data_IF_732554355305
#
_entry.id   IF_732554355305
#
_cell.length_a   1.000
_cell.length_b   1.000
_cell.length_c   1.000
_cell.angle_alpha   90.00
_cell.angle_beta   90.00
_cell.angle_gamma   90.00
#
_symmetry.space_group_name_H-M   'P 1'
#
loop_
_entity.id
_entity.type
_entity.pdbx_description
1 polymer ?
#
# COMPACT_ATOMS: atom_id res chain seq x y z
N UNK A 1 -67.39 -13.71 14.13
CA UNK A 1 -66.50 -13.86 15.38
C UNK A 1 -65.75 -14.93 15.21
N UNK A 2 -64.83 -15.21 15.33
CA UNK A 2 -63.46 -14.31 14.76
C UNK A 2 -62.50 -15.58 15.44
N UNK A 3 -61.79 -16.64 14.14
CA UNK A 3 -60.47 -17.03 14.50
C UNK A 3 -60.11 -17.53 13.34
N UNK A 4 -60.40 -17.21 11.90
CA UNK A 4 -59.63 -17.35 10.90
C UNK A 4 -58.26 -16.47 10.76
N UNK A 5 -57.86 -15.74 11.79
CA UNK A 5 -56.52 -15.35 12.20
C UNK A 5 -55.27 -16.01 13.27
N UNK A 6 -55.88 -17.09 13.48
CA UNK A 6 -55.06 -18.03 14.64
C UNK A 6 -54.44 -18.98 13.45
N UNK A 7 -54.63 -19.58 12.29
CA UNK A 7 -54.01 -20.27 11.01
C UNK A 7 -53.20 -19.44 10.54
N UNK A 8 -53.09 -18.14 10.23
CA UNK A 8 -51.83 -17.68 9.51
C UNK A 8 -51.34 -17.19 9.73
N UNK A 9 -50.66 -17.31 11.58
CA UNK A 9 -49.40 -16.93 12.31
C UNK A 9 -48.57 -17.88 12.37
N UNK A 10 -48.84 -19.41 12.34
CA UNK A 10 -48.07 -20.33 12.61
C UNK A 10 -46.86 -20.34 10.79
N UNK A 11 -47.73 -19.59 10.09
CA UNK A 11 -46.23 -20.03 8.58
C UNK A 11 -45.61 -18.68 8.81
N UNK A 12 -45.62 -17.85 9.52
CA UNK A 12 -44.65 -16.62 9.43
C UNK A 12 -43.23 -16.75 10.65
N UNK A 13 -42.70 -18.03 10.80
CA UNK A 13 -41.55 -17.96 11.87
C UNK A 13 -40.90 -19.47 11.58
N UNK A 14 -40.73 -19.74 10.70
CA UNK A 14 -39.58 -20.55 9.96
C UNK A 14 -38.47 -20.32 9.46
N UNK A 15 -38.01 -19.11 10.12
CA UNK A 15 -36.44 -18.72 10.14
C UNK A 15 -35.84 -19.67 10.42
N UNK A 16 -35.12 -19.44 9.18
CA UNK A 16 -33.66 -20.43 9.31
C UNK A 16 -33.08 -20.47 10.51
N UNK A 17 -33.52 -21.92 11.15
CA UNK A 17 -32.83 -22.70 11.97
C UNK A 17 -31.65 -23.11 11.64
N UNK A 18 -30.19 -22.42 12.17
CA UNK A 18 -28.68 -22.89 11.85
C UNK A 18 -28.87 -24.27 11.66
N UNK A 19 -28.19 -24.48 10.99
CA UNK A 19 -28.13 -26.11 10.79
C UNK A 19 -27.34 -26.77 11.12
N UNK A 20 -27.12 -27.34 12.72
CA UNK A 20 -26.60 -27.82 13.55
C UNK A 20 -25.21 -28.87 12.45
N UNK A 21 -23.84 -28.34 12.58
CA UNK A 21 -23.02 -29.94 12.33
C UNK A 21 -22.15 -29.55 13.16
N UNK A 22 -21.90 -31.35 13.56
CA UNK A 22 -20.62 -31.72 14.85
C UNK A 22 -19.47 -31.66 13.95
N UNK A 23 -18.60 -31.13 14.20
CA UNK A 23 -17.27 -31.61 13.79
C UNK A 23 -16.31 -32.83 14.76
N UNK A 24 -16.21 -32.10 16.06
CA UNK A 24 -15.70 -32.34 16.78
C UNK A 24 -16.09 -33.02 18.23
N UNK A 25 -17.36 -33.11 18.02
CA UNK A 25 -18.38 -34.05 19.27
C UNK A 25 -19.37 -34.96 18.11
N UNK A 26 -19.74 -36.30 19.03
CA UNK A 26 -20.62 -37.34 18.29
C UNK A 26 -21.54 -37.32 19.67
N UNK A 27 -23.15 -36.61 18.84
CA UNK A 27 -24.27 -36.82 19.86
C UNK A 27 -24.94 -38.01 20.08
N UNK A 28 -25.11 -38.39 21.60
CA UNK A 28 -25.39 -39.79 21.71
C UNK A 28 -27.07 -39.76 21.24
N UNK A 29 -28.11 -38.79 20.65
CA UNK A 29 -29.24 -39.07 20.24
C UNK A 29 -28.89 -39.51 18.60
N UNK A 30 -29.41 -40.54 17.85
CA UNK A 30 -29.59 -40.96 16.77
C UNK A 30 -29.85 -39.89 15.29
N UNK A 31 -30.83 -39.26 16.14
CA UNK A 31 -31.14 -38.07 15.62
C UNK A 31 -30.57 -37.06 14.74
N UNK A 32 -29.52 -36.75 16.17
CA UNK A 32 -28.40 -35.82 15.82
C UNK A 32 -27.30 -36.14 15.35
N UNK A 33 -26.97 -37.36 15.34
CA UNK A 33 -25.67 -38.00 14.31
C UNK A 33 -25.67 -37.89 12.91
N UNK A 34 -26.97 -37.18 12.47
CA UNK A 34 -27.13 -37.34 11.03
C UNK A 34 -26.29 -36.39 10.50
N UNK A 35 -25.91 -35.45 11.46
CA UNK A 35 -25.40 -34.07 10.93
C UNK A 35 -24.00 -33.87 11.58
N UNK A 36 -23.79 -35.34 11.39
CA UNK A 36 -22.11 -35.31 11.76
C UNK A 36 -21.10 -35.38 10.38
N UNK A 37 -19.72 -34.07 10.75
CA UNK A 37 -19.63 -34.66 8.94
C UNK A 37 -18.56 -35.64 9.28
N UNK A 38 -18.23 -36.26 7.81
CA UNK A 38 -17.67 -37.52 8.11
C UNK A 38 -15.97 -36.78 8.39
N UNK A 39 -15.55 -37.64 9.06
CA UNK A 39 -13.99 -37.12 9.37
C UNK A 39 -12.76 -37.79 8.10
N UNK A 40 -12.20 -36.73 7.55
CA UNK A 40 -11.66 -37.30 6.22
C UNK A 40 -10.77 -38.46 6.77
N UNK A 41 -10.70 -39.21 5.75
CA UNK A 41 -9.38 -40.73 6.30
C UNK A 41 -8.47 -39.82 6.19
N UNK A 42 -7.29 -40.40 7.27
CA UNK A 42 -5.63 -39.76 6.90
C UNK A 42 -5.21 -40.13 5.74
N UNK A 43 -5.67 -41.17 5.21
CA UNK A 43 -5.10 -41.72 3.69
C UNK A 43 -5.67 -40.25 2.92
N UNK A 44 -6.84 -39.78 2.85
CA UNK A 44 -7.28 -38.84 2.17
C UNK A 44 -6.44 -37.40 2.39
N UNK A 45 -6.13 -36.97 3.48
CA UNK A 45 -4.97 -36.16 3.57
C UNK A 45 -3.48 -36.14 3.64
N UNK A 46 -3.09 -37.53 4.06
CA UNK A 46 -1.86 -37.91 2.76
C UNK A 46 -1.67 -37.71 1.66
N UNK A 47 -2.67 -38.20 0.98
CA UNK A 47 -2.75 -37.84 -0.27
C UNK A 47 -2.68 -36.47 -0.75
N UNK A 48 -3.45 -35.88 -0.27
CA UNK A 48 -3.66 -34.04 -0.56
C UNK A 48 -2.45 -33.43 -0.46
N UNK A 49 -1.81 -33.81 0.89
CA UNK A 49 -0.29 -33.46 1.63
C UNK A 49 0.31 -33.32 -0.28
N UNK A 50 0.84 -34.82 -0.20
CA UNK A 50 1.45 -35.29 -1.08
C UNK A 50 1.39 -34.65 -2.40
N UNK A 51 -0.01 -34.40 -3.04
CA UNK A 51 -0.52 -33.80 -3.83
C UNK A 51 -0.34 -32.28 -4.14
N UNK A 52 0.02 -31.73 -2.85
CA UNK A 52 0.12 -29.89 -3.00
C UNK A 52 1.88 -30.25 -2.29
N UNK A 53 2.51 -30.70 -1.90
CA UNK A 53 4.29 -30.77 -1.83
C UNK A 53 4.65 -31.28 -3.37
N UNK A 54 4.09 -32.34 -4.50
CA UNK A 54 4.60 -32.18 -5.38
C UNK A 54 3.91 -31.33 -6.64
N UNK A 55 3.15 -30.45 -6.26
CA UNK A 55 3.06 -29.07 -6.73
C UNK A 55 3.56 -28.45 -6.83
N UNK A 56 4.29 -27.87 -5.45
CA UNK A 56 5.46 -26.85 -4.97
C UNK A 56 6.33 -27.41 -5.88
N UNK A 57 6.91 -28.57 -5.79
CA UNK A 57 8.26 -29.13 -5.96
C UNK A 57 8.13 -29.00 -7.79
N UNK A 58 6.87 -28.93 -8.72
CA UNK A 58 7.10 -29.05 -9.58
C UNK A 58 7.16 -27.40 -9.99
N UNK A 59 6.21 -26.51 -9.54
CA UNK A 59 6.51 -25.39 -9.49
C UNK A 59 8.14 -24.54 -9.54
N UNK A 60 8.91 -25.13 -8.39
CA UNK A 60 10.14 -24.95 -8.35
C UNK A 60 11.11 -25.51 -9.57
N UNK A 61 10.54 -26.41 -10.18
CA UNK A 61 11.31 -27.03 -11.31
C UNK A 61 10.78 -26.71 -12.53
N UNK A 62 9.85 -25.68 -12.80
CA UNK A 62 9.49 -25.07 -13.61
C UNK A 62 10.08 -23.51 -13.49
N UNK A 63 10.40 -22.72 -12.30
CA UNK A 63 10.99 -21.86 -12.29
C UNK A 63 12.81 -21.99 -12.70
N UNK A 64 13.60 -21.35 -13.98
CA UNK A 64 15.09 -21.90 -14.00
C UNK A 64 15.36 -22.28 -12.96
N UNK A 65 16.31 -23.31 -12.17
CA UNK A 65 16.97 -23.49 -11.26
C UNK A 65 18.49 -22.90 -12.22
N UNK A 66 18.76 -22.76 -13.26
CA UNK A 66 19.69 -22.12 -13.86
C UNK A 66 19.94 -20.86 -13.40
N UNK A 67 18.89 -20.16 -12.90
CA UNK A 67 19.17 -18.45 -13.01
C UNK A 67 19.23 -18.00 -11.16
N UNK A 68 19.04 -19.48 -10.57
CA UNK A 68 19.67 -19.41 -9.08
C UNK A 68 20.88 -19.78 -8.78
N UNK A 69 21.49 -21.24 -9.84
CA UNK A 69 22.70 -21.82 -9.72
C UNK A 69 23.71 -20.52 -10.46
N UNK A 70 23.21 -19.56 -11.55
CA UNK A 70 24.12 -18.61 -11.76
C UNK A 70 24.64 -17.72 -10.71
N UNK A 71 26.67 -17.44 -10.89
CA UNK A 71 26.41 -16.32 -9.51
C UNK A 71 26.22 -14.95 -9.73
N UNK A 72 25.32 -14.27 -8.63
CA UNK A 72 24.81 -13.49 -8.32
C UNK A 72 25.26 -12.35 -8.97
N UNK A 73 25.16 -10.68 -9.43
CA UNK A 73 26.58 -9.75 -9.22
C UNK A 73 27.15 -9.37 -8.07
N UNK A 74 28.77 -9.24 -7.82
CA UNK A 74 29.46 -9.30 -6.57
C UNK A 74 28.44 -8.18 -5.32
N UNK A 75 27.84 -7.21 -6.09
CA UNK A 75 27.11 -6.37 -5.11
C UNK A 75 26.10 -6.65 -5.30
N UNK A 76 25.46 -7.64 -5.36
CA UNK A 76 23.94 -7.67 -4.95
C UNK A 76 23.42 -7.99 -4.15
N UNK A 77 23.84 -8.31 -3.41
CA UNK A 77 23.60 -8.04 -1.59
C UNK A 77 23.73 -6.91 -1.01
N UNK A 78 24.52 -6.47 -1.27
CA UNK A 78 24.89 -5.08 -1.09
C UNK A 78 24.04 -3.80 -1.30
N UNK A 79 23.43 -4.18 -2.54
CA UNK A 79 22.37 -2.88 -2.89
C UNK A 79 20.64 -3.11 -2.58
N UNK A 80 20.64 -4.57 -2.22
CA UNK A 80 19.43 -5.35 -1.49
C UNK A 80 19.32 -4.75 0.05
N UNK A 81 20.62 -4.83 0.66
CA UNK A 81 20.73 -4.55 2.28
C UNK A 81 20.61 -2.85 2.09
N UNK A 82 21.24 -2.34 1.31
CA UNK A 82 21.16 -0.62 1.64
C UNK A 82 20.08 0.02 0.85
N UNK A 83 19.33 -0.98 -0.34
CA UNK A 83 17.81 -0.23 -1.14
C UNK A 83 17.08 0.82 0.36
N UNK A 84 16.79 -0.34 1.21
CA UNK A 84 16.18 0.47 2.08
C UNK A 84 16.07 1.46 2.42
N UNK A 85 17.51 1.65 3.19
CA UNK A 85 18.82 3.01 3.51
C UNK A 85 18.42 4.22 2.37
N UNK A 86 18.08 3.58 0.85
CA UNK A 86 18.52 4.61 -0.04
C UNK A 86 17.21 5.49 -0.27
N UNK A 87 15.96 4.40 -0.30
CA UNK A 87 14.55 4.91 -0.31
C UNK A 87 14.29 5.77 0.75
N UNK A 88 14.76 5.92 2.25
CA UNK A 88 14.78 6.55 3.23
C UNK A 88 15.27 7.68 3.17
N UNK A 89 16.36 7.88 2.45
CA UNK A 89 17.17 8.89 2.24
C UNK A 89 16.86 9.72 1.00
N UNK A 90 16.62 9.12 -0.08
CA UNK A 90 16.19 9.79 -1.13
C UNK A 90 14.55 10.01 -0.85
N UNK A 91 13.73 10.14 -0.31
CA UNK A 91 12.49 10.67 0.36
C UNK A 91 12.95 11.92 1.16
N UNK A 92 13.94 11.95 1.90
CA UNK A 92 14.66 13.18 2.66
C UNK A 92 15.34 13.83 1.52
N UNK A 93 16.24 13.87 0.64
CA UNK A 93 16.43 14.59 -0.11
C UNK A 93 15.70 15.60 -0.85
N UNK A 94 14.31 14.78 -1.45
CA UNK A 94 13.69 15.28 -2.35
C UNK A 94 12.92 16.15 -1.45
N UNK A 95 12.80 15.98 -0.33
CA UNK A 95 12.02 17.26 0.68
C UNK A 95 13.25 18.27 1.03
N UNK A 96 14.06 17.92 1.32
CA UNK A 96 15.46 18.61 1.16
C UNK A 96 15.28 19.66 0.17
N UNK A 97 15.05 19.31 -0.77
CA UNK A 97 15.45 19.97 -2.19
C UNK A 97 14.08 21.19 -2.68
N UNK A 98 12.83 20.18 -2.32
CA UNK A 98 12.04 21.32 -2.23
C UNK A 98 11.86 22.27 -0.90
N UNK A 99 12.48 22.19 -0.18
CA UNK A 99 12.41 23.44 1.10
C UNK A 99 13.67 24.62 0.33
N UNK A 100 14.58 24.23 -0.20
CA UNK A 100 15.66 24.85 -1.04
C UNK A 100 15.11 25.47 -2.37
N UNK A 101 13.91 25.22 -3.11
CA UNK A 101 13.39 26.03 -3.68
C UNK A 101 12.16 26.65 -3.23
N UNK A 102 11.75 26.47 -2.14
CA UNK A 102 10.70 27.38 -1.81
C UNK A 102 11.42 28.60 -0.86
N UNK A 103 12.69 28.64 -0.48
CA UNK A 103 13.30 28.95 0.26
C UNK A 103 14.03 30.44 -0.76
N UNK A 104 14.18 29.81 -2.47
CA UNK A 104 14.50 30.39 -2.89
C UNK A 104 14.04 31.24 -4.11
N UNK A 105 12.95 30.46 -3.97
CA UNK A 105 11.41 31.50 -4.56
C UNK A 105 10.81 32.66 -3.95
N UNK A 106 10.69 32.28 -2.41
CA UNK A 106 10.50 33.66 -1.02
C UNK A 106 11.60 34.33 -1.20
N UNK A 107 12.99 34.57 -1.68
CA UNK A 107 14.02 35.55 -1.41
C UNK A 107 14.42 35.85 -3.09
N UNK A 108 13.66 35.52 -3.79
CA UNK A 108 13.89 36.27 -5.28
C UNK A 108 12.62 36.96 -5.14
N UNK A 109 11.43 36.79 -4.47
CA UNK A 109 9.69 37.62 -4.38
C UNK A 109 10.51 38.48 -3.44
N UNK A 110 11.17 38.39 -2.41
CA UNK A 110 11.33 39.78 -1.27
C UNK A 110 12.75 40.33 -2.07
N UNK A 111 13.87 40.57 -2.54
CA UNK A 111 14.34 41.18 -3.57
C UNK A 111 13.95 41.79 -4.09
N UNK A 112 12.79 40.98 -5.23
CA UNK A 112 12.10 41.65 -5.98
C UNK A 112 10.97 43.10 -6.01
N UNK A 113 10.48 42.73 -4.63
CA UNK A 113 9.80 43.55 -4.02
C UNK A 113 10.48 44.85 -3.45
N UNK A 114 11.34 44.75 -2.80
CA UNK A 114 12.64 45.41 -1.97
C UNK A 114 12.57 46.41 -3.18
N UNK A 115 13.06 46.26 -4.65
CA UNK A 115 13.47 46.88 -5.09
C UNK A 115 13.00 47.83 -6.44
N UNK A 116 11.27 47.32 -6.22
CA UNK A 116 10.12 48.12 -6.52
C UNK A 116 9.96 49.40 -5.75
N UNK A 117 10.10 49.60 -4.19
CA UNK A 117 9.65 50.87 -3.39
C UNK A 117 10.66 51.72 -3.37
N UNK A 118 11.73 51.60 -3.95
CA UNK A 118 12.91 52.83 -3.86
C UNK A 118 12.71 53.47 -5.24
N UNK A 119 11.56 55.12 -5.16
CA UNK A 119 11.79 55.69 -6.13
C UNK A 119 13.23 56.89 -6.08
N UNK A 120 14.37 56.68 -5.51
CA UNK A 120 15.38 57.56 -4.56
C UNK A 120 16.61 57.13 -4.92
N UNK A 121 17.01 57.47 -6.12
CA UNK A 121 18.53 57.26 -6.66
C UNK A 121 19.58 56.15 -6.00
N UNK A 122 19.69 55.55 -7.63
CA UNK A 122 20.88 54.66 -8.15
C UNK A 122 22.16 55.00 -7.45
N UNK A 123 22.29 54.31 -6.51
CA UNK A 123 23.77 54.10 -5.95
C UNK A 123 24.39 52.75 -5.78
N UNK A 124 25.46 52.58 -6.25
CA UNK A 124 26.01 51.07 -6.75
C UNK A 124 25.96 50.08 -5.63
N UNK A 125 25.24 49.33 -5.49
CA UNK A 125 25.68 48.27 -4.43
C UNK A 125 25.48 47.07 -4.96
N UNK A 126 26.67 45.97 -5.50
CA UNK A 126 26.40 44.89 -6.51
C UNK A 126 26.17 43.87 -5.61
N UNK A 127 24.92 43.93 -5.06
CA UNK A 127 24.60 42.62 -4.72
C UNK A 127 24.19 42.06 -6.11
N UNK A 128 25.35 40.70 -6.32
CA UNK A 128 25.22 39.79 -7.11
C UNK A 128 24.35 38.72 -6.79
N UNK A 129 23.20 39.09 -6.41
CA UNK A 129 21.75 38.26 -6.07
C UNK A 129 20.92 38.12 -7.97
N UNK A 130 21.61 37.41 -8.29
CA UNK A 130 20.95 36.92 -9.88
C UNK A 130 19.71 36.70 -9.27
N UNK A 131 18.85 37.96 -9.77
CA UNK A 131 17.21 37.15 -9.53
C UNK A 131 16.90 35.99 -10.46
N UNK A 132 15.84 34.91 -9.95
CA UNK A 132 15.57 33.53 -10.15
C UNK A 132 14.74 34.46 -11.89
N UNK A 133 15.25 33.55 -12.86
CA UNK A 133 14.63 33.57 -14.23
C UNK A 133 13.29 33.24 -14.68
N UNK A 134 12.43 33.90 -15.14
CA UNK A 134 10.79 33.78 -15.24
C UNK A 134 10.71 31.86 -15.67
N UNK A 135 11.96 31.10 -16.23
CA UNK A 135 11.65 29.66 -16.31
C UNK A 135 12.19 28.95 -15.42
N UNK A 136 12.84 29.55 -14.38
CA UNK A 136 13.24 28.79 -13.09
C UNK A 136 12.13 28.68 -12.14
N UNK A 137 11.49 30.30 -12.35
CA UNK A 137 10.14 30.09 -11.32
C UNK A 137 9.13 29.94 -11.66
N UNK A 138 8.59 29.14 -13.04
CA UNK A 138 8.01 28.40 -13.99
C UNK A 138 8.21 27.13 -13.22
N UNK A 139 9.20 26.50 -13.21
CA UNK A 139 9.92 24.96 -13.13
C UNK A 139 9.88 24.89 -11.51
N UNK A 140 10.38 25.62 -10.69
CA UNK A 140 9.98 25.97 -9.12
C UNK A 140 8.94 25.83 -8.74
N UNK A 141 7.75 26.44 -9.51
CA UNK A 141 6.35 25.99 -8.95
C UNK A 141 5.57 24.82 -9.36
N UNK A 142 5.85 24.41 -10.79
CA UNK A 142 5.81 23.21 -11.38
C UNK A 142 6.02 21.91 -10.11
N UNK A 143 7.38 22.08 -9.81
CA UNK A 143 7.89 21.08 -8.96
C UNK A 143 7.07 21.31 -7.78
N UNK A 144 6.97 22.15 -7.19
CA UNK A 144 6.03 22.42 -5.71
C UNK A 144 4.63 21.31 -6.31
N UNK A 145 4.14 22.28 -7.53
CA UNK A 145 2.72 21.47 -7.05
C UNK A 145 2.85 20.11 -7.30
N UNK A 146 3.44 19.54 -8.40
CA UNK A 146 3.82 18.22 -8.31
C UNK A 146 3.87 17.27 -7.29
N UNK A 147 4.82 17.74 -6.47
CA UNK A 147 5.33 17.25 -5.08
C UNK A 147 4.13 17.00 -3.88
N UNK A 148 3.19 18.36 -4.03
CA UNK A 148 2.43 18.38 -2.87
C UNK A 148 1.51 17.75 -3.39
N UNK A 149 0.99 17.23 -5.16
CA UNK A 149 0.34 15.92 -5.66
C UNK A 149 0.57 15.08 -4.95
N UNK A 150 2.28 14.35 -5.16
CA UNK A 150 2.24 13.33 -4.58
C UNK A 150 2.43 13.27 -2.83
N UNK A 151 2.85 13.74 -2.13
CA UNK A 151 2.76 13.67 -0.83
C UNK A 151 1.23 13.64 -0.28
N UNK A 152 -0.07 14.39 -0.84
CA UNK A 152 -1.28 13.50 -1.13
C UNK A 152 -1.87 12.36 -1.18
N UNK A 153 -1.01 11.36 -2.42
CA UNK A 153 -1.33 10.23 -2.50
C UNK A 153 -0.60 9.48 -1.81
N UNK A 154 0.59 9.71 -0.88
CA UNK A 154 1.38 8.96 -0.43
C UNK A 154 0.45 8.57 0.87
N UNK A 155 -0.23 10.16 1.54
CA UNK A 155 -1.05 9.89 3.17
C UNK A 155 -2.29 8.85 3.01
N UNK A 156 -2.96 8.42 1.27
CA UNK A 156 -3.62 7.89 1.16
C UNK A 156 -3.75 6.39 0.78
N UNK A 157 -2.45 6.08 0.84
CA UNK A 157 -2.18 4.63 0.59
C UNK A 157 -2.00 3.61 1.91
N UNK A 158 -1.52 4.62 3.24
CA UNK A 158 -1.49 4.39 4.55
C UNK A 158 -2.65 4.25 5.59
N UNK A 159 -4.07 4.69 5.32
CA UNK A 159 -5.05 4.87 5.31
C UNK A 159 -6.46 3.37 5.44
#
# INVERSE_FOLDING_TARGET
>A
MGTDAEAATELRERESTPEIRFRNYVPKDPKLRLFCLPRPSVDELEKQIAKEAQGAVQAAKEEDILSQVAPRRPNWDLKRDVERKISVLSRRTDKAIVQLIREKIEQSKTTKELLKDDHVGKKDFETSAENLTREELEIGQSVLTAMNEIDKLEDDDDA
#
